data_IF_640306742087
#
_entry.id   IF_640306742087
#
_cell.length_a   1.000
_cell.length_b   1.000
_cell.length_c   1.000
_cell.angle_alpha   90.00
_cell.angle_beta   90.00
_cell.angle_gamma   90.00
#
_symmetry.space_group_name_H-M   'P 1'
#
loop_
_entity.id
_entity.type
_entity.pdbx_description
1 polymer ?
#
# COMPACT_ATOMS: atom_id res chain seq x y z
N UNK A 1 -2.90 -1.98 -0.19
CA UNK A 1 -1.57 -0.77 -0.16
C UNK A 1 -2.01 -0.87 1.48
N UNK A 2 -0.67 -0.21 2.30
CA UNK A 2 -0.18 0.11 3.42
C UNK A 2 0.84 0.78 3.96
N UNK A 3 1.25 2.03 4.65
CA UNK A 3 2.25 2.14 4.87
C UNK A 3 2.64 1.68 6.50
N UNK A 4 3.50 1.28 6.48
CA UNK A 4 3.89 0.78 7.91
C UNK A 4 4.84 1.93 8.83
N UNK A 5 4.65 1.76 9.87
CA UNK A 5 5.34 3.21 11.16
C UNK A 5 5.98 2.11 11.63
N UNK A 6 7.52 2.73 12.11
CA UNK A 6 8.14 2.13 12.60
C UNK A 6 8.74 2.93 13.36
N UNK A 7 8.91 2.42 15.02
CA UNK A 7 10.16 3.15 15.64
C UNK A 7 11.73 3.19 15.58
N UNK A 8 12.25 3.60 15.46
CA UNK A 8 13.58 3.09 15.65
C UNK A 8 14.58 3.55 16.70
N UNK A 9 15.33 2.26 17.71
CA UNK A 9 15.97 2.56 18.97
C UNK A 9 17.27 3.84 18.63
N UNK A 10 17.85 4.36 19.37
CA UNK A 10 19.17 4.77 18.99
C UNK A 10 20.09 3.45 18.88
N UNK A 11 20.37 2.26 19.75
CA UNK A 11 21.07 1.11 18.77
C UNK A 11 21.11 0.34 17.64
N UNK A 12 19.65 1.21 16.95
CA UNK A 12 19.58 0.51 15.84
C UNK A 12 17.91 0.10 15.20
N UNK A 13 17.63 -0.55 16.41
CA UNK A 13 16.27 -1.90 16.18
C UNK A 13 15.22 -1.02 16.00
N UNK A 14 14.84 -2.02 15.50
CA UNK A 14 13.25 -1.39 14.60
C UNK A 14 12.47 -2.07 15.12
N UNK A 15 10.71 -1.88 15.37
CA UNK A 15 10.24 -1.44 15.96
C UNK A 15 8.83 -1.76 15.29
N UNK A 16 8.03 -1.98 15.04
CA UNK A 16 6.46 -1.79 14.00
C UNK A 16 5.80 -1.51 14.96
N UNK A 17 5.65 0.04 15.02
CA UNK A 17 4.43 0.96 15.42
C UNK A 17 2.88 0.54 14.88
N UNK A 18 2.57 0.81 14.14
CA UNK A 18 0.73 0.73 13.40
C UNK A 18 1.26 0.46 11.94
N UNK A 19 0.52 -0.89 11.19
CA UNK A 19 0.03 -0.95 9.87
C UNK A 19 -1.12 0.25 9.51
N UNK A 20 -0.95 0.73 8.48
CA UNK A 20 -2.15 1.81 8.19
C UNK A 20 -2.39 1.56 6.69
N UNK A 21 -3.61 0.69 6.69
CA UNK A 21 -4.43 0.52 5.27
C UNK A 21 -4.57 1.12 4.58
N UNK A 22 -5.17 2.54 5.24
CA UNK A 22 -5.58 3.81 4.13
C UNK A 22 -4.61 4.93 4.94
N UNK A 23 -3.55 5.23 4.46
CA UNK A 23 -2.67 6.13 4.70
C UNK A 23 -3.10 7.38 3.76
N UNK A 24 -2.81 8.42 4.38
CA UNK A 24 -3.16 10.01 3.57
C UNK A 24 -2.49 9.70 2.48
N UNK A 25 -3.56 10.27 1.45
CA UNK A 25 -2.89 10.47 -0.28
C UNK A 25 -2.68 11.91 -0.50
N UNK A 26 -2.65 12.84 -0.40
CA UNK A 26 -2.71 13.75 -0.73
C UNK A 26 -1.15 14.42 -1.51
N UNK A 27 -0.87 15.12 -2.19
CA UNK A 27 0.33 15.44 -2.80
C UNK A 27 1.85 15.55 -1.74
N UNK A 28 0.92 15.92 -0.53
CA UNK A 28 2.34 16.20 0.89
C UNK A 28 2.27 15.06 1.28
N UNK A 29 1.46 13.98 1.80
CA UNK A 29 1.09 12.52 2.59
C UNK A 29 2.50 11.78 1.89
N UNK A 30 3.10 10.96 3.39
CA UNK A 30 3.77 10.31 3.50
C UNK A 30 3.54 9.39 2.36
N UNK A 31 2.36 8.91 2.13
CA UNK A 31 2.44 7.31 1.32
C UNK A 31 3.07 7.36 -0.60
N UNK A 32 2.26 8.97 -0.90
CA UNK A 32 2.48 9.08 -1.85
C UNK A 32 4.64 9.52 -2.26
N UNK A 33 4.56 10.29 -1.11
CA UNK A 33 6.10 10.98 -1.49
C UNK A 33 7.19 9.99 -1.34
N UNK A 34 7.14 8.53 -0.58
CA UNK A 34 7.49 7.54 -0.42
C UNK A 34 8.00 6.99 -1.74
N UNK A 35 7.28 6.59 -2.48
CA UNK A 35 6.90 5.66 -4.01
C UNK A 35 7.63 7.03 -4.76
N UNK A 36 7.22 8.07 -4.90
CA UNK A 36 8.08 8.96 -5.38
C UNK A 36 9.75 9.05 -5.44
N UNK A 37 9.77 9.17 -4.17
CA UNK A 37 11.39 8.63 -3.84
C UNK A 37 11.98 7.63 -4.32
N UNK A 38 10.78 6.18 -4.62
CA UNK A 38 11.34 5.10 -5.11
C UNK A 38 11.27 5.20 -6.63
N UNK A 39 11.37 6.18 -7.26
CA UNK A 39 11.06 6.71 -8.94
C UNK A 39 9.71 6.40 -9.44
N UNK A 40 8.29 6.07 -8.63
CA UNK A 40 7.47 5.81 -8.88
C UNK A 40 6.47 7.10 -8.78
N UNK A 41 6.17 8.19 -9.79
CA UNK A 41 5.16 9.22 -9.55
C UNK A 41 3.76 8.95 -9.25
N UNK A 42 3.45 9.79 -8.60
CA UNK A 42 2.65 9.65 -7.75
C UNK A 42 0.83 9.51 -9.09
N UNK A 43 0.53 9.70 -10.04
CA UNK A 43 0.34 9.50 -11.06
C UNK A 43 -0.02 7.66 -11.54
N UNK A 44 1.13 7.26 -11.66
CA UNK A 44 1.20 5.86 -12.11
C UNK A 44 1.24 4.59 -10.68
N UNK A 45 1.29 5.75 -9.30
CA UNK A 45 1.09 4.96 -7.88
C UNK A 45 -0.56 4.35 -8.13
N UNK A 46 -1.24 5.57 -8.70
CA UNK A 46 -2.68 5.65 -8.66
C UNK A 46 -3.37 4.61 -9.74
N UNK A 47 -2.62 4.66 -10.76
CA UNK A 47 -3.06 3.44 -11.72
C UNK A 47 -2.80 2.25 -11.51
N UNK A 48 -1.19 2.10 -10.79
CA UNK A 48 -1.09 0.37 -10.27
C UNK A 48 -2.16 -0.31 -8.91
N UNK A 49 -2.12 0.97 -8.21
CA UNK A 49 -3.63 0.60 -6.97
C UNK A 49 -5.15 0.75 -8.29
N UNK A 50 -5.50 0.81 -8.65
CA UNK A 50 -6.54 0.58 -9.58
C UNK A 50 -6.95 -0.50 -10.28
N UNK A 51 -5.52 -1.09 -10.84
CA UNK A 51 -5.14 -2.80 -11.59
C UNK A 51 -5.39 -3.42 -10.37
N UNK A 52 -4.31 -3.25 -9.55
CA UNK A 52 -4.60 -4.49 -8.41
C UNK A 52 -5.45 -4.22 -7.94
N UNK A 53 -6.40 -3.59 -7.89
CA UNK A 53 -8.21 -3.61 -7.23
C UNK A 53 -8.93 -4.61 -8.26
N UNK A 54 -8.89 -4.28 -9.56
CA UNK A 54 -9.51 -5.32 -10.16
C UNK A 54 -8.72 -6.53 -10.54
N UNK A 55 -7.53 -6.88 -10.58
CA UNK A 55 -7.02 -7.77 -10.14
C UNK A 55 -7.52 -9.03 -8.89
N UNK A 56 -7.70 -8.06 -8.05
CA UNK A 56 -8.11 -8.49 -6.73
C UNK A 56 -9.44 -9.33 -7.03
N UNK A 57 -10.42 -8.26 -7.97
CA UNK A 57 -11.87 -8.54 -7.88
C UNK A 57 -11.67 -9.79 -8.33
N UNK A 58 -11.38 -10.00 -9.94
CA UNK A 58 -11.25 -10.77 -10.71
C UNK A 58 -10.58 -12.04 -10.11
N UNK A 59 -9.69 -12.23 -9.49
CA UNK A 59 -9.09 -13.52 -8.27
C UNK A 59 -10.24 -13.96 -7.47
N UNK A 60 -11.12 -12.79 -6.87
CA UNK A 60 -12.06 -12.96 -6.13
C UNK A 60 -13.47 -14.12 -6.85
N UNK A 61 -13.52 -13.55 -7.76
CA UNK A 61 -14.61 -14.10 -8.90
C UNK A 61 -14.66 -15.54 -9.46
N UNK A 62 -13.15 -15.77 -9.64
CA UNK A 62 -12.78 -16.92 -10.08
C UNK A 62 -12.79 -18.53 -8.57
N UNK A 63 -12.84 -17.58 -7.40
CA UNK A 63 -12.49 -18.35 -6.11
C UNK A 63 -14.29 -18.53 -5.92
N UNK A 64 -15.37 -17.93 -6.10
CA UNK A 64 -16.68 -17.67 -6.29
C UNK A 64 -17.65 -19.35 -6.70
N UNK A 65 -16.94 -20.18 -7.72
CA UNK A 65 -17.56 -21.24 -8.20
C UNK A 65 -17.32 -22.70 -7.42
N UNK A 66 -17.14 -22.70 -6.69
CA UNK A 66 -17.32 -24.39 -6.28
C UNK A 66 -18.03 -25.34 -4.82
N UNK A 67 -18.86 -23.67 -4.27
CA UNK A 67 -19.86 -24.35 -3.16
C UNK A 67 -21.43 -24.76 -4.25
N UNK A 68 -21.45 -25.73 -4.98
CA UNK A 68 -23.15 -26.30 -4.96
C UNK A 68 -23.09 -27.10 -3.38
#
# INVERSE_FOLDING_TARGET
LARIDFFRSDAGALYVNEPNTIPGFTAISMYPKLWEASGIPPKELVTRLVELAVERAERRRKLKSSVR
#
